data_IF_929365140188
#
_entry.id   IF_929365140188
#
_cell.length_a   1.000
_cell.length_b   1.000
_cell.length_c   1.000
_cell.angle_alpha   90.00
_cell.angle_beta   90.00
_cell.angle_gamma   90.00
#
_symmetry.space_group_name_H-M   'P 1'
#
loop_
_entity.id
_entity.type
_entity.pdbx_description
1 polymer ?
#
# COMPACT_ATOMS: atom_id res chain seq x y z
N UNK A 1 -3.61 1.58 -42.06
CA UNK A 1 -4.67 2.50 -41.35
C UNK A 1 -4.10 3.81 -41.08
N UNK A 2 -3.25 4.65 -40.53
CA UNK A 2 -3.61 6.05 -40.49
C UNK A 2 -2.96 6.66 -41.70
N UNK A 3 -3.01 5.57 -43.03
CA UNK A 3 -2.80 6.52 -44.16
C UNK A 3 -4.00 6.46 -45.26
N UNK A 4 -5.12 6.09 -44.46
CA UNK A 4 -6.76 6.22 -45.18
C UNK A 4 -7.74 6.71 -45.07
N UNK A 5 -7.43 7.91 -43.93
CA UNK A 5 -7.97 8.95 -43.59
C UNK A 5 -9.56 8.63 -42.41
N UNK A 6 -9.22 7.63 -41.47
CA UNK A 6 -10.13 7.28 -40.60
C UNK A 6 -9.71 8.05 -39.21
N UNK A 7 -10.73 8.96 -39.22
CA UNK A 7 -10.93 9.68 -37.79
C UNK A 7 -10.19 8.08 -36.39
N UNK A 8 -9.44 8.27 -36.23
CA UNK A 8 -9.22 7.73 -34.72
C UNK A 8 -8.91 7.85 -33.68
N UNK A 9 -9.69 9.73 -33.73
CA UNK A 9 -9.49 10.50 -32.66
C UNK A 9 -11.06 10.78 -32.40
N UNK A 10 -11.44 10.32 -31.36
CA UNK A 10 -13.17 11.10 -30.78
C UNK A 10 -13.49 12.31 -30.76
N UNK A 11 -13.91 13.01 -31.60
CA UNK A 11 -14.34 14.74 -31.29
C UNK A 11 -14.49 14.74 -30.35
N UNK A 12 -15.67 13.94 -29.19
CA UNK A 12 -16.04 14.73 -27.56
C UNK A 12 -14.95 13.61 -26.82
N UNK A 13 -14.26 14.10 -26.67
CA UNK A 13 -13.43 14.04 -25.87
C UNK A 13 -13.89 13.99 -23.70
N UNK A 14 -15.25 15.01 -24.19
CA UNK A 14 -15.77 15.63 -22.66
C UNK A 14 -16.32 14.33 -21.40
N UNK A 15 -16.63 12.69 -22.52
CA UNK A 15 -17.30 11.91 -21.79
C UNK A 15 -15.95 10.92 -20.69
N UNK A 16 -14.84 11.47 -21.81
CA UNK A 16 -13.65 10.62 -21.53
C UNK A 16 -12.83 11.45 -20.09
N UNK A 17 -12.92 12.62 -20.43
CA UNK A 17 -12.56 13.34 -19.07
C UNK A 17 -13.27 13.60 -18.17
N UNK A 18 -15.04 13.65 -17.78
CA UNK A 18 -15.62 13.54 -17.02
C UNK A 18 -15.57 11.84 -16.45
N UNK A 19 -15.39 11.16 -17.31
CA UNK A 19 -14.86 9.46 -16.48
C UNK A 19 -13.76 9.06 -15.90
N UNK A 20 -12.59 9.92 -16.24
CA UNK A 20 -11.18 10.25 -16.19
C UNK A 20 -11.51 11.00 -14.53
N UNK A 21 -11.94 12.53 -14.89
CA UNK A 21 -11.77 13.33 -13.28
C UNK A 21 -12.90 12.25 -11.90
N UNK A 22 -14.00 11.30 -12.98
CA UNK A 22 -14.85 10.91 -11.67
C UNK A 22 -14.01 10.03 -10.91
N UNK A 23 -13.53 9.19 -12.20
CA UNK A 23 -12.62 8.03 -11.62
C UNK A 23 -11.55 8.22 -10.69
N UNK A 24 -10.69 9.25 -10.91
CA UNK A 24 -9.47 9.57 -10.42
C UNK A 24 -10.12 10.26 -8.95
N UNK A 25 -11.03 11.37 -8.91
CA UNK A 25 -11.39 12.09 -8.08
C UNK A 25 -11.98 10.76 -6.95
N UNK A 26 -13.20 10.26 -7.31
CA UNK A 26 -13.99 9.25 -6.33
C UNK A 26 -12.84 7.88 -6.08
N UNK A 27 -11.63 7.43 -7.00
CA UNK A 27 -10.90 6.11 -7.15
C UNK A 27 -10.04 6.80 -5.79
N UNK A 28 -9.10 7.67 -6.69
CA UNK A 28 -8.02 8.24 -5.74
C UNK A 28 -8.26 8.74 -4.56
N UNK A 29 -9.99 10.17 -4.45
CA UNK A 29 -10.08 10.63 -3.39
C UNK A 29 -10.58 9.85 -1.77
N UNK A 30 -11.23 8.70 -2.17
CA UNK A 30 -11.66 7.58 -1.23
C UNK A 30 -10.23 6.48 -0.94
N UNK A 31 -9.45 6.56 -1.54
CA UNK A 31 -8.30 5.91 -1.10
C UNK A 31 -7.43 7.58 -0.20
N UNK A 32 -7.49 8.01 -0.55
CA UNK A 32 -6.91 9.07 0.45
C UNK A 32 -7.39 9.34 1.53
N UNK A 33 -8.63 9.84 1.58
CA UNK A 33 -9.90 9.53 2.66
C UNK A 33 -9.63 8.75 3.68
N UNK A 34 -9.43 7.27 3.06
CA UNK A 34 -9.08 5.94 3.96
C UNK A 34 -8.07 5.79 4.64
N UNK A 35 -6.36 6.72 3.86
CA UNK A 35 -5.76 6.77 4.41
C UNK A 35 -5.46 7.66 5.39
N UNK A 36 -6.58 8.66 5.59
CA UNK A 36 -6.56 9.63 7.10
C UNK A 36 -7.04 9.11 8.04
N UNK A 37 -7.86 7.92 8.10
CA UNK A 37 -8.80 7.63 9.07
C UNK A 37 -8.89 5.89 9.32
N UNK A 38 -7.55 5.31 8.64
CA UNK A 38 -7.24 3.65 8.50
C UNK A 38 -5.78 3.44 9.52
N UNK A 39 -5.54 2.58 10.20
CA UNK A 39 -4.68 2.05 11.03
C UNK A 39 -2.94 2.47 10.47
N UNK A 40 -1.93 2.03 10.40
CA UNK A 40 -1.00 1.85 9.46
C UNK A 40 -0.94 0.17 8.49
N UNK A 41 -1.74 -0.58 9.26
CA UNK A 41 -1.48 -1.56 9.02
C UNK A 41 -2.64 -1.57 7.53
N UNK A 42 -3.48 -0.92 7.59
CA UNK A 42 -4.46 -0.95 6.38
C UNK A 42 -3.73 -0.44 5.23
N UNK A 43 -2.65 0.50 5.28
CA UNK A 43 -1.60 0.99 4.76
C UNK A 43 -1.09 -0.05 3.91
N UNK A 44 -0.47 -0.57 5.00
CA UNK A 44 0.56 -1.76 4.63
C UNK A 44 -0.59 -2.73 3.49
N UNK A 45 -1.26 -2.87 4.02
CA UNK A 45 -1.89 -4.03 3.45
C UNK A 45 -2.38 -3.46 1.67
N UNK A 46 -2.57 -1.95 1.70
CA UNK A 46 -2.98 -1.88 0.48
C UNK A 46 -1.92 -1.60 -0.24
N UNK A 47 -0.41 -0.92 0.31
CA UNK A 47 0.41 -1.13 -0.66
C UNK A 47 0.52 -2.66 -1.53
N UNK A 48 0.75 -3.75 -0.39
CA UNK A 48 1.08 -5.14 -0.44
C UNK A 48 0.30 -5.78 -1.73
N UNK A 49 -1.58 -5.18 -1.88
CA UNK A 49 -2.58 -5.41 -2.86
C UNK A 49 -2.01 -5.31 -4.18
N UNK A 50 -1.26 -4.09 -4.14
CA UNK A 50 -0.67 -3.74 -5.71
C UNK A 50 0.28 -5.20 -6.18
N UNK A 51 1.40 -5.35 -5.55
CA UNK A 51 2.26 -6.42 -6.24
C UNK A 51 1.61 -7.71 -6.64
N UNK A 52 0.83 -7.86 -5.16
CA UNK A 52 0.22 -9.64 -5.64
C UNK A 52 -0.67 -9.37 -6.72
N UNK A 53 -1.40 -8.17 -6.99
CA UNK A 53 -2.68 -8.43 -8.01
C UNK A 53 -1.31 -8.26 -9.38
N UNK A 54 -0.33 -7.67 -9.51
CA UNK A 54 0.49 -7.42 -10.75
C UNK A 54 1.26 -9.01 -10.95
N UNK A 55 1.64 -9.88 -9.82
CA UNK A 55 2.10 -11.03 -10.27
C UNK A 55 0.90 -11.87 -10.65
N UNK A 56 -0.39 -12.24 -10.05
CA UNK A 56 -1.71 -12.88 -10.01
C UNK A 56 -2.01 -12.78 -11.88
N UNK A 57 -1.90 -10.93 -12.22
CA UNK A 57 -2.57 -11.14 -13.76
C UNK A 57 -1.22 -11.43 -14.28
N UNK A 58 0.09 -11.43 -14.23
CA UNK A 58 1.19 -11.81 -15.09
C UNK A 58 1.20 -13.24 -15.00
N UNK A 59 0.76 -14.05 -14.34
CA UNK A 59 0.50 -15.36 -14.19
C UNK A 59 -0.20 -15.44 -15.28
N UNK A 60 -2.09 -14.96 -14.89
CA UNK A 60 -2.89 -15.13 -15.57
C UNK A 60 -3.22 -15.28 -16.97
N UNK A 61 -2.95 -13.61 -17.27
CA UNK A 61 -3.35 -12.60 -18.37
C UNK A 61 -2.43 -13.09 -19.49
N UNK A 62 -0.73 -13.24 -18.82
CA UNK A 62 0.39 -13.49 -20.31
C UNK A 62 0.70 -14.72 -20.07
N UNK A 63 0.17 -15.59 -19.51
CA UNK A 63 0.67 -16.62 -19.48
C UNK A 63 2.38 -17.28 -19.39
N UNK A 64 3.15 -16.31 -18.59
CA UNK A 64 4.37 -16.68 -18.82
C UNK A 64 4.62 -17.73 -17.35
N UNK A 65 5.43 -18.91 -17.68
CA UNK A 65 5.68 -19.62 -16.40
C UNK A 65 6.29 -19.29 -15.64
N UNK A 66 5.99 -18.82 -14.25
CA UNK A 66 6.40 -18.07 -13.22
C UNK A 66 7.75 -18.24 -13.25
N UNK A 67 8.70 -17.34 -13.45
CA UNK A 67 10.01 -17.41 -14.06
C UNK A 67 10.57 -17.21 -12.20
N UNK A 68 12.05 -17.16 -12.32
CA UNK A 68 12.77 -17.03 -10.58
C UNK A 68 12.25 -15.81 -10.24
N UNK A 69 12.16 -14.49 -11.07
CA UNK A 69 11.43 -13.33 -10.91
C UNK A 69 10.90 -13.24 -9.95
N UNK A 70 9.55 -14.13 -10.32
CA UNK A 70 8.35 -13.78 -9.63
C UNK A 70 8.29 -14.35 -8.39
N UNK A 71 8.88 -15.88 -8.45
CA UNK A 71 8.79 -16.31 -7.13
C UNK A 71 9.76 -15.24 -5.80
N UNK A 72 10.62 -14.74 -6.74
CA UNK A 72 11.85 -13.56 -5.71
C UNK A 72 10.56 -12.93 -5.26
N UNK A 73 9.85 -12.28 -6.28
CA UNK A 73 8.69 -11.64 -5.77
C UNK A 73 7.53 -11.29 -5.16
N UNK A 74 7.44 -13.22 -5.09
CA UNK A 74 6.64 -13.50 -3.94
C UNK A 74 7.22 -13.94 -2.67
N UNK A 75 8.19 -13.77 -2.10
CA UNK A 75 9.16 -14.02 -1.23
C UNK A 75 9.28 -12.59 -0.63
N UNK A 76 9.61 -11.98 -1.72
CA UNK A 76 9.61 -10.58 -0.89
C UNK A 76 8.95 -9.59 -0.27
N UNK A 77 7.63 -10.26 -0.87
CA UNK A 77 5.64 -9.51 -0.63
C UNK A 77 5.28 -10.52 0.38
N UNK A 78 5.54 -11.54 0.62
CA UNK A 78 5.73 -12.47 1.80
C UNK A 78 6.51 -11.49 3.11
N UNK A 79 7.83 -11.86 2.75
CA UNK A 79 8.47 -10.73 4.09
C UNK A 79 8.17 -9.68 4.65
N UNK A 80 7.69 -8.65 3.27
CA UNK A 80 7.16 -7.41 4.07
C UNK A 80 6.05 -7.41 4.35
N UNK A 81 4.75 -8.19 4.42
CA UNK A 81 3.61 -8.79 4.77
C UNK A 81 4.10 -9.00 6.45
N UNK A 82 5.20 -9.84 6.83
CA UNK A 82 5.26 -10.05 7.65
C UNK A 82 5.98 -9.11 8.53
N UNK A 83 6.85 -8.82 8.23
CA UNK A 83 7.45 -6.87 9.14
C UNK A 83 6.57 -6.04 9.24
N UNK A 84 5.34 -5.69 8.21
CA UNK A 84 4.00 -4.49 8.72
C UNK A 84 3.43 -5.30 9.82
N UNK A 85 3.32 -6.32 10.01
CA UNK A 85 2.16 -6.87 10.97
C UNK A 85 2.97 -6.80 12.49
N UNK A 86 4.38 -6.44 12.33
CA UNK A 86 4.68 -6.74 13.46
C UNK A 86 5.14 -5.19 14.31
N UNK A 87 3.78 -4.39 14.46
CA UNK A 87 3.92 -3.41 14.60
C UNK A 87 4.39 -2.60 16.03
N UNK A 88 4.13 -1.47 15.87
CA UNK A 88 5.06 -0.06 16.75
C UNK A 88 5.05 -0.99 18.32
N UNK A 89 6.67 -0.80 19.31
CA UNK A 89 6.55 -1.46 20.68
C UNK A 89 5.67 -0.83 21.21
N UNK A 90 5.32 -0.79 21.85
CA UNK A 90 3.92 -0.34 23.31
C UNK A 90 4.83 0.88 23.51
N UNK A 91 4.23 1.92 23.14
CA UNK A 91 4.63 3.24 23.62
C UNK A 91 4.35 2.99 25.48
N UNK A 92 5.90 3.54 26.21
CA UNK A 92 5.34 3.40 27.05
C UNK A 92 4.80 4.55 28.02
N UNK A 93 4.01 4.62 28.27
CA UNK A 93 3.62 5.72 28.96
C UNK A 93 4.93 6.74 29.73
N UNK A 94 5.22 7.76 29.58
CA UNK A 94 5.90 8.77 30.19
C UNK A 94 5.52 9.15 31.95
N UNK A 95 4.58 8.91 32.17
CA UNK A 95 4.27 8.97 33.37
C UNK A 95 4.61 8.27 34.35
N UNK A 96 4.46 7.27 33.57
CA UNK A 96 5.28 6.01 34.70
C UNK A 96 6.83 6.19 34.66
N UNK A 97 7.55 6.65 33.87
CA UNK A 97 8.97 7.41 34.07
C UNK A 97 9.21 8.30 35.06
N UNK A 98 8.61 9.22 35.05
CA UNK A 98 8.47 10.57 35.77
C UNK A 98 8.23 10.33 37.50
N UNK A 99 7.63 9.21 38.04
CA UNK A 99 7.27 8.95 38.98
C UNK A 99 7.60 8.15 39.90
N UNK A 100 9.13 7.92 39.54
CA UNK A 100 9.66 6.77 40.08
C UNK A 100 10.97 7.40 40.53
N UNK A 101 10.45 8.76 41.88
CA UNK A 101 12.30 8.63 42.48
C UNK A 101 12.38 7.59 43.07
N UNK A 102 13.73 6.68 42.09
CA UNK A 102 14.68 6.11 42.80
C UNK A 102 15.58 6.55 44.26
N UNK A 103 14.76 6.12 45.05
CA UNK A 103 15.65 6.81 46.28
C UNK A 103 16.22 5.37 47.06
N UNK A 104 15.70 4.69 46.87
CA UNK A 104 15.89 3.27 47.73
C UNK A 104 17.02 2.35 47.89
N UNK A 105 18.37 2.87 47.16
CA UNK A 105 19.72 1.64 46.33
C UNK A 105 21.24 2.23 47.16
N UNK A 106 20.93 3.85 48.33
CA UNK A 106 21.86 4.08 48.96
C UNK A 106 23.13 3.84 49.71
N UNK A 107 21.95 3.04 50.74
CA UNK A 107 22.30 2.71 52.46
C UNK A 107 22.12 1.22 52.82
N UNK A 108 23.53 0.51 52.04
CA UNK A 108 23.20 -0.79 52.37
C UNK A 108 25.04 -0.86 53.05
N UNK A 109 25.89 0.05 53.66
CA UNK A 109 26.95 0.07 54.19
C UNK A 109 26.57 -0.58 55.75
#
# INVERSE_FOLDING_TARGET
ALAMGERVMPTHWGPLIGLALCSQVLGQGLMIYALGRFSPLVIGIALLIQPVVAGVVGWLVYGERLGAADLVGVVMVAVALVLVRRGPPPEVPLEDTLDTPDFGRQETV
#
